data_IF_655776261215
#
_entry.id   IF_655776261215
#
_cell.length_a   1.000
_cell.length_b   1.000
_cell.length_c   1.000
_cell.angle_alpha   90.00
_cell.angle_beta   90.00
_cell.angle_gamma   90.00
#
_symmetry.space_group_name_H-M   'P 1'
#
loop_
_entity.id
_entity.type
_entity.pdbx_description
1 polymer ?
#
# COMPACT_ATOMS: atom_id res chain seq x y z
N UNK A 1 2.60 7.95 3.45
CA UNK A 1 1.65 6.66 3.15
C UNK A 1 0.86 5.92 4.05
N UNK A 2 0.06 5.93 3.70
CA UNK A 2 -1.52 4.99 4.34
C UNK A 2 -2.03 4.15 3.35
N UNK A 3 -3.16 3.74 3.85
CA UNK A 3 -3.90 3.15 3.15
C UNK A 3 -5.00 3.67 2.88
N UNK A 4 -5.96 3.30 1.44
CA UNK A 4 -5.74 2.21 0.71
C UNK A 4 -4.05 3.07 -0.52
N UNK A 5 -3.65 1.59 -1.22
CA UNK A 5 -2.64 2.20 -2.03
C UNK A 5 -3.30 1.80 -3.71
N UNK A 6 -3.27 2.56 -4.39
CA UNK A 6 -3.87 1.98 -6.00
C UNK A 6 -2.78 2.07 -6.89
N UNK A 7 -2.88 0.61 -7.72
CA UNK A 7 -1.98 0.53 -8.81
C UNK A 7 -2.36 0.59 -10.14
N UNK A 8 -2.17 1.51 -11.13
CA UNK A 8 -2.10 1.09 -12.16
C UNK A 8 -2.10 0.05 -13.09
N UNK A 9 -2.69 -0.84 -13.80
CA UNK A 9 -2.58 -2.17 -14.86
C UNK A 9 -1.16 -2.49 -14.82
N UNK A 10 -0.43 -1.47 -15.47
CA UNK A 10 0.99 -1.98 -15.77
C UNK A 10 1.99 -2.77 -14.77
N UNK A 11 1.42 -2.61 -13.41
CA UNK A 11 2.54 -3.05 -12.68
C UNK A 11 1.81 -4.47 -11.83
N UNK A 12 0.62 -5.44 -12.89
CA UNK A 12 0.00 -6.35 -12.12
C UNK A 12 1.16 -7.43 -12.63
N UNK A 13 2.01 -7.74 -13.80
CA UNK A 13 2.83 -8.37 -13.73
C UNK A 13 3.85 -8.53 -12.40
N UNK A 14 4.35 -7.13 -11.76
CA UNK A 14 5.47 -7.21 -10.73
C UNK A 14 4.86 -6.78 -9.48
N UNK A 15 3.42 -6.90 -9.22
CA UNK A 15 2.99 -7.20 -8.12
C UNK A 15 2.49 -9.15 -7.88
N UNK A 16 2.22 -10.06 -8.91
CA UNK A 16 2.07 -11.27 -9.37
C UNK A 16 3.19 -11.96 -9.10
N UNK A 17 4.01 -11.35 -9.14
CA UNK A 17 5.84 -11.63 -9.13
C UNK A 17 6.26 -11.54 -7.15
N UNK A 18 5.66 -10.62 -6.32
CA UNK A 18 5.51 -10.79 -5.15
C UNK A 18 6.28 -12.00 -4.57
N UNK A 19 6.75 -12.39 -3.54
CA UNK A 19 7.03 -13.56 -2.63
C UNK A 19 7.02 -12.79 -0.78
N UNK A 20 6.43 -13.27 -0.07
CA UNK A 20 6.82 -13.22 1.68
C UNK A 20 5.97 -12.12 2.07
N UNK A 21 6.47 -11.51 3.08
CA UNK A 21 5.58 -10.70 4.09
C UNK A 21 5.65 -9.31 3.80
N UNK A 22 6.25 -8.44 2.66
CA UNK A 22 6.53 -7.44 2.38
C UNK A 22 5.66 -6.87 1.24
N UNK A 23 4.95 -7.38 0.65
CA UNK A 23 3.80 -7.32 -0.42
C UNK A 23 4.37 -6.02 -1.44
N UNK A 24 3.75 -5.47 -1.74
CA UNK A 24 3.62 -4.27 -2.98
C UNK A 24 4.44 -2.72 -2.18
N UNK A 25 5.07 -3.01 -1.44
CA UNK A 25 6.07 -1.66 -0.36
C UNK A 25 7.23 -1.33 -1.51
N UNK A 26 7.74 -2.15 -2.01
CA UNK A 26 8.94 -2.22 -2.70
C UNK A 26 8.54 -1.59 -4.00
N UNK A 27 7.39 -1.87 -4.56
CA UNK A 27 7.13 -0.79 -5.71
C UNK A 27 7.18 0.59 -5.68
N UNK A 28 6.29 0.73 -4.68
CA UNK A 28 6.46 2.27 -3.93
C UNK A 28 7.31 3.07 -4.17
N UNK A 29 9.04 2.32 -3.88
CA UNK A 29 9.94 2.70 -3.91
C UNK A 29 10.68 3.05 -5.09
N UNK A 30 10.26 2.38 -6.20
CA UNK A 30 11.28 2.63 -7.46
C UNK A 30 10.04 2.92 -9.12
N UNK A 31 8.95 2.79 -8.58
CA UNK A 31 7.54 3.74 -9.09
C UNK A 31 7.22 5.26 -9.22
N UNK A 32 7.35 5.85 -10.00
CA UNK A 32 6.81 7.44 -9.88
C UNK A 32 5.39 7.24 -9.25
N UNK A 33 4.83 8.05 -7.90
CA UNK A 33 4.31 7.56 -7.11
C UNK A 33 3.52 9.07 -7.09
N UNK A 34 2.54 9.37 -7.13
CA UNK A 34 1.47 10.35 -6.79
C UNK A 34 0.90 10.60 -5.58
N UNK A 35 1.21 11.45 -4.24
CA UNK A 35 0.47 11.40 -3.45
C UNK A 35 -0.57 12.40 -3.62
N UNK A 36 -1.69 11.72 -2.54
CA UNK A 36 -3.24 11.96 -2.71
C UNK A 36 -3.41 12.59 -1.23
N UNK A 37 -3.44 13.56 -1.10
CA UNK A 37 -3.75 14.46 0.39
C UNK A 37 -5.32 13.88 0.80
N UNK A 38 -5.26 13.35 2.17
CA UNK A 38 -6.26 13.05 3.02
C UNK A 38 -6.42 13.13 4.15
N UNK A 39 -7.73 14.08 4.97
CA UNK A 39 -7.52 14.11 6.47
C UNK A 39 -7.91 13.07 7.25
N UNK A 40 -8.12 12.16 6.74
CA UNK A 40 -8.90 11.09 7.45
C UNK A 40 -7.49 10.09 8.17
N UNK A 41 -7.48 10.17 10.05
CA UNK A 41 -6.67 9.83 10.26
C UNK A 41 -6.50 8.33 10.03
N UNK A 42 -7.75 7.54 9.70
CA UNK A 42 -7.87 6.17 9.94
C UNK A 42 -6.64 5.34 8.20
N UNK A 43 -6.65 6.23 7.67
CA UNK A 43 -5.31 6.05 6.16
C UNK A 43 -4.22 5.70 6.90
N UNK A 44 -4.17 5.55 7.83
CA UNK A 44 -2.77 5.55 8.90
C UNK A 44 -3.05 4.19 9.87
N UNK A 45 -3.95 4.11 10.12
CA UNK A 45 -4.73 2.45 10.97
C UNK A 45 -4.53 1.54 10.67
N UNK A 46 -3.55 0.40 10.96
CA UNK A 46 -3.93 -0.64 10.77
C UNK A 46 -4.29 -1.45 12.08
N UNK A 47 -5.24 -2.68 11.52
CA UNK A 47 -6.37 -2.91 12.74
C UNK A 47 -5.61 -5.08 12.35
N UNK A 48 -4.49 -4.97 13.53
CA UNK A 48 -4.06 -6.53 13.47
C UNK A 48 -4.49 -7.62 14.41
N UNK A 49 -4.83 -6.78 15.53
CA UNK A 49 -5.18 -7.45 16.34
C UNK A 49 -6.61 -6.57 17.17
N UNK A 50 -7.32 -7.82 18.13
CA UNK A 50 -8.42 -7.55 18.65
C UNK A 50 -8.58 -6.47 19.33
N UNK A 51 -7.16 -5.86 19.72
CA UNK A 51 -7.35 -4.75 20.81
C UNK A 51 -7.38 -3.40 19.91
N UNK A 52 -6.81 -3.75 19.01
CA UNK A 52 -6.54 -2.56 17.83
C UNK A 52 -8.08 -1.59 17.50
N UNK A 53 -9.63 -2.48 17.63
CA UNK A 53 -10.43 -1.87 17.41
C UNK A 53 -10.52 -0.94 18.51
#
# INVERSE_FOLDING_TARGET
RGNPVAFGAVHLPALLALEGEHGARGLLKSAQVTQVAVEDPGILRDIDTPADL
#
